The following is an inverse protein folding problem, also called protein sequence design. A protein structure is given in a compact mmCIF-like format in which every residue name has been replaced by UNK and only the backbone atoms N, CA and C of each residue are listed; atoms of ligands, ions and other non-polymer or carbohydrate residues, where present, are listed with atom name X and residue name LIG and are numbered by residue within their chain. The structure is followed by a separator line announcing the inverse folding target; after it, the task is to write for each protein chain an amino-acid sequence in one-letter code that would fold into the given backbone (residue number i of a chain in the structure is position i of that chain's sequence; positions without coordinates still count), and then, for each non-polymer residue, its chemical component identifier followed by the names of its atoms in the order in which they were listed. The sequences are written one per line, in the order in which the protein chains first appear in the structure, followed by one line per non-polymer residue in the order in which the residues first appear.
data_IF_227105308131
#
_entry.id   IF_227105308131
#
_cell.length_a   1.000
_cell.length_b   1.000
_cell.length_c   1.000
_cell.angle_alpha   90.00
_cell.angle_beta   90.00
_cell.angle_gamma   90.00
#
_symmetry.space_group_name_H-M   'P 1'
#
loop_
_entity.id
_entity.type
_entity.pdbx_description
1 polymer ?
#
# COMPACT_ATOMS: atom_id res chain seq x y z
N UNK A 1 -9.60 7.18 17.37
CA UNK A 1 -9.53 6.45 16.01
C UNK A 1 -8.62 7.27 15.19
N UNK A 2 -8.09 8.24 14.67
CA UNK A 2 -7.18 8.83 13.95
C UNK A 2 -6.41 8.28 13.92
N UNK A 3 -5.31 7.73 14.42
CA UNK A 3 -4.17 6.98 14.82
C UNK A 3 -3.93 5.98 14.31
N UNK A 4 -5.11 4.72 14.28
CA UNK A 4 -5.35 3.52 13.67
C UNK A 4 -5.50 3.40 12.09
N UNK A 5 -6.37 4.61 11.74
CA UNK A 5 -6.65 4.68 10.32
C UNK A 5 -5.65 5.09 9.79
N UNK A 6 -4.63 6.02 10.14
CA UNK A 6 -3.07 6.75 9.39
C UNK A 6 -2.31 4.84 9.56
N UNK A 7 -2.28 4.46 10.82
CA UNK A 7 -1.73 3.05 10.99
C UNK A 7 -1.50 1.73 9.91
N UNK A 8 -3.36 1.97 10.18
CA UNK A 8 -3.81 0.94 8.51
C UNK A 8 -3.56 1.29 7.11
N UNK A 9 -3.55 2.27 7.00
CA UNK A 9 -3.13 2.42 5.42
C UNK A 9 -1.64 2.27 5.44
N UNK A 10 -0.64 2.88 5.98
CA UNK A 10 0.77 2.78 5.97
C UNK A 10 0.87 0.97 5.94
N UNK A 11 0.16 0.05 7.23
CA UNK A 11 0.26 -1.42 6.60
C UNK A 11 0.15 -1.75 5.47
N UNK A 12 -0.70 -1.27 5.08
CA UNK A 12 -1.54 -1.97 3.71
C UNK A 12 -0.17 -1.81 2.35
N UNK A 13 -0.18 -0.27 2.63
CA UNK A 13 1.23 0.14 1.54
C UNK A 13 2.37 -0.87 1.55
N UNK A 14 2.62 -0.73 2.51
CA UNK A 14 3.62 -1.79 3.12
C UNK A 14 3.77 -3.10 2.92
N UNK A 15 2.49 -3.70 2.61
CA UNK A 15 2.00 -5.31 2.63
C UNK A 15 2.09 -4.94 0.78
N UNK A 16 1.46 -4.32 0.10
CA UNK A 16 1.38 -4.19 -1.02
C UNK A 16 2.79 -4.26 -1.94
N UNK A 17 3.78 -3.00 -0.92
CA UNK A 17 5.61 -3.36 -1.36
C UNK A 17 5.56 -4.59 -1.52
N UNK A 18 5.98 -5.25 -0.35
CA UNK A 18 6.15 -6.70 -0.31
C UNK A 18 5.84 -7.69 -1.35
N UNK A 19 4.49 -7.59 -1.03
CA UNK A 19 4.19 -8.69 -2.23
C UNK A 19 4.58 -8.51 -3.66
N UNK A 20 4.89 -7.37 -4.29
CA UNK A 20 5.77 -6.97 -5.75
C UNK A 20 7.50 -7.10 -5.08
N UNK A 21 7.90 -6.80 -4.04
CA UNK A 21 9.26 -6.61 -3.78
C UNK A 21 9.55 -7.93 -2.89
N UNK A 22 10.50 -8.57 -3.43
CA UNK A 22 10.99 -9.78 -1.87
C UNK A 22 11.99 -9.15 -1.35
N UNK A 23 12.59 -7.91 -1.74
CA UNK A 23 13.94 -8.06 -0.86
C UNK A 23 13.42 -6.88 -0.07
N UNK A 24 11.90 -6.90 -0.12
CA UNK A 24 11.35 -6.36 1.92
C UNK A 24 10.34 -6.99 2.22
N UNK A 25 10.87 -8.64 1.90
CA UNK A 25 10.11 -9.66 2.47
C UNK A 25 10.87 -10.23 3.73
N UNK A 26 12.18 -10.03 3.67
CA UNK A 26 13.35 -10.87 4.16
C UNK A 26 13.28 -9.52 5.26
N UNK A 27 14.10 -10.04 6.62
CA UNK A 27 14.96 -8.90 7.56
C UNK A 27 16.08 -8.72 6.73
N UNK A 28 16.42 -7.28 6.46
CA UNK A 28 18.04 -7.16 5.72
C UNK A 28 18.51 -6.48 6.93
N UNK A 29 20.02 -6.85 6.74
CA UNK A 29 20.95 -5.68 7.81
C UNK A 29 21.71 -4.58 7.51
N UNK A 30 21.26 -3.65 6.62
CA UNK A 30 21.08 -2.83 6.01
C UNK A 30 21.27 -1.65 7.08
N UNK A 31 22.19 -0.84 6.66
CA UNK A 31 22.18 0.30 7.72
C UNK A 31 20.70 1.50 7.57
N UNK A 32 20.04 1.69 8.71
CA UNK A 32 18.74 2.85 8.42
C UNK A 32 18.53 3.27 6.91
N UNK A 33 19.48 4.04 6.78
CA UNK A 33 19.70 5.28 5.34
C UNK A 33 19.42 4.11 4.29
N UNK A 34 20.23 3.15 3.98
CA UNK A 34 19.98 2.39 3.00
C UNK A 34 18.31 1.41 2.55
N UNK A 35 18.40 1.30 3.71
CA UNK A 35 16.58 0.53 4.13
C UNK A 35 15.87 1.83 3.45
N UNK A 36 15.89 2.94 4.10
CA UNK A 36 15.05 3.76 3.58
C UNK A 36 15.09 4.65 2.14
N UNK A 37 16.63 4.44 1.48
CA UNK A 37 16.56 4.39 -0.19
C UNK A 37 16.03 3.27 -0.75
N UNK A 38 16.39 1.99 -0.41
CA UNK A 38 15.48 1.11 -1.17
C UNK A 38 13.97 1.42 -1.18
N UNK A 39 13.27 1.56 0.19
CA UNK A 39 11.55 1.75 0.38
C UNK A 39 11.41 2.82 -0.76
N UNK A 40 12.07 4.00 -0.84
CA UNK A 40 11.52 5.14 -1.84
C UNK A 40 11.39 4.64 -3.29
N UNK A 41 12.93 3.62 -3.79
CA UNK A 41 13.10 3.54 -4.78
C UNK A 41 11.94 2.12 -5.33
N UNK A 42 11.16 1.37 -4.51
CA UNK A 42 10.09 0.41 -4.55
C UNK A 42 9.34 1.35 -4.81
N UNK A 43 8.91 2.59 -4.35
CA UNK A 43 7.38 2.96 -4.26
C UNK A 43 7.24 4.25 -5.66
N UNK A 44 8.72 4.22 -6.35
CA UNK A 44 9.26 5.18 -7.47
C UNK A 44 9.05 4.27 -8.60
N UNK A 45 9.34 2.81 -8.66
CA UNK A 45 9.23 2.24 -9.51
C UNK A 45 7.95 1.65 -9.27
N UNK A 46 7.43 1.21 -8.21
CA UNK A 46 5.33 0.73 -8.19
C UNK A 46 4.62 2.27 -8.94
N UNK A 47 4.69 3.22 -8.82
CA UNK A 47 4.12 4.31 -9.54
C UNK A 47 4.57 4.88 -10.62
N UNK A 48 6.12 4.28 -11.25
CA UNK A 48 5.97 4.12 -12.72
C UNK A 48 5.35 3.33 -13.54
N UNK A 49 5.34 2.05 -13.19
CA UNK A 49 4.49 0.84 -13.51
C UNK A 49 3.20 0.93 -13.50
N UNK A 50 2.62 1.58 -11.98
CA UNK A 50 1.28 1.96 -12.49
C UNK A 50 0.99 2.79 -13.71
N UNK A 51 1.68 3.79 -13.51
CA UNK A 51 1.48 4.64 -14.74
C UNK A 51 1.13 4.31 -16.41
N UNK A 52 2.69 3.32 -16.35
CA UNK A 52 2.96 2.90 -17.77
C UNK A 52 2.05 1.11 -18.03
N UNK A 53 1.66 1.27 -16.81
CA UNK A 53 1.19 -0.43 -17.31
C UNK A 53 -0.60 -0.67 -16.31
N UNK A 54 -1.27 0.25 -17.25
CA UNK A 54 -2.90 0.05 -17.04
C UNK A 54 -3.24 -1.01 -16.23
N UNK A 55 -2.77 -2.49 -16.76
CA UNK A 55 -3.01 -3.85 -16.57
C UNK A 55 -2.18 -4.35 -15.92
N UNK A 56 -1.77 -3.83 -14.87
CA UNK A 56 -0.88 -4.46 -13.75
C UNK A 56 -1.21 -5.91 -13.21
N UNK A 57 -1.07 -7.29 -13.08
CA UNK A 57 -1.64 -8.11 -12.13
C UNK A 57 -1.47 -8.17 -11.45
N UNK A 58 -0.46 -7.84 -10.81
CA UNK A 58 0.10 -7.76 -9.33
C UNK A 58 -0.90 -7.09 -8.89
N UNK A 59 -1.40 -5.45 -9.41
CA UNK A 59 -1.54 -4.33 -8.64
C UNK A 59 -3.52 -4.48 -9.04
N UNK A 60 -3.59 -5.31 -9.79
CA UNK A 60 -5.16 -5.92 -9.72
C UNK A 60 -5.98 -7.38 -9.03
N UNK A 61 -4.23 -7.76 -8.48
CA UNK A 61 -4.65 -9.12 -7.24
C UNK A 61 -4.86 -7.97 -5.86
N UNK A 62 -4.00 -6.76 -5.79
CA UNK A 62 -4.02 -6.22 -4.79
C UNK A 62 -5.62 -5.58 -4.29
N UNK A 63 -5.65 -5.22 -5.33
CA UNK A 63 -6.80 -4.38 -5.56
C UNK A 63 -8.42 -4.78 -5.09
N UNK A 64 -8.42 -6.34 -5.11
CA UNK A 64 -9.29 -7.53 -4.87
C UNK A 64 -9.29 -7.78 -3.47
N UNK A 65 -8.14 -7.31 -2.65
CA UNK A 65 -7.92 -7.95 -1.77
C UNK A 65 -8.33 -6.73 -0.21
N UNK A 66 -8.79 -5.50 -0.95
CA UNK A 66 -9.18 -4.14 -0.41
C UNK A 66 -10.80 -4.49 -0.23
N UNK A 67 -11.01 -4.62 0.12
CA UNK A 67 -12.40 -4.97 1.11
C UNK A 67 -12.98 -2.98 0.08
N UNK A 68 -13.84 -2.82 -0.84
CA UNK A 68 -14.36 -1.48 -0.90
C UNK A 68 -14.65 -1.14 -0.18
N UNK A 69 -14.01 0.22 0.68
CA UNK A 69 -14.87 1.26 2.11
C UNK A 69 -16.09 1.15 1.87
N UNK A 70 -16.69 0.19 3.02
CA UNK A 70 -18.32 0.30 3.00
C UNK A 70 -18.80 1.92 3.34
N UNK A 71 -19.69 1.92 2.73
CA UNK A 71 -20.35 3.51 2.59
C UNK A 71 -21.21 3.39 3.92
N UNK A 72 -20.87 4.05 5.06
CA UNK A 72 -21.31 4.25 5.89
C UNK A 72 -22.92 4.64 6.07
N UNK A 73 -23.93 3.92 6.11
CA UNK A 73 -25.44 4.68 5.64
C UNK A 73 -25.19 6.34 6.37
N UNK A 74 -25.54 7.35 5.16
CA UNK A 74 -26.21 8.07 5.93
C UNK A 74 -27.14 8.37 6.70
N UNK A 75 -27.22 8.51 7.87
CA UNK A 75 -28.18 8.44 8.90
C UNK A 75 -28.77 10.12 8.30
N UNK A 76 -29.86 9.65 7.78
CA UNK A 76 -30.87 11.17 7.45
C UNK A 76 -31.08 11.56 8.54
N UNK A 77 -30.77 12.61 9.41
CA UNK A 77 -30.47 13.30 10.78
C UNK A 77 -32.65 14.17 10.41
N UNK A 78 -33.24 13.44 11.00
CA UNK A 78 -34.84 14.16 11.04
C UNK A 78 -34.97 15.12 12.02
N UNK A 79 -34.95 16.06 11.39
CA UNK A 79 -35.51 17.43 11.44
C UNK A 79 -36.86 17.82 12.65
#
# INVERSE_FOLDING_TARGET
MRHSAARNVINRCLGMLKNRWAILRSPSYYHVQTHNKIVVACCLLHNLIRRENARDPLDDEAKNLVPEPVEEPVEDDPQ
#
